data_IF_519056125057
#
_entry.id   IF_519056125057
#
_cell.length_a   1.000
_cell.length_b   1.000
_cell.length_c   1.000
_cell.angle_alpha   90.00
_cell.angle_beta   90.00
_cell.angle_gamma   90.00
#
_symmetry.space_group_name_H-M   'P 1'
#
loop_
_entity.id
_entity.type
_entity.pdbx_description
1 polymer ?
#
# COMPACT_ATOMS: atom_id res chain seq x y z
N UNK A 1 44.77 -23.87 43.43
CA UNK A 1 44.60 -22.95 42.57
C UNK A 1 44.86 -23.48 41.75
N UNK A 2 44.27 -23.66 40.38
CA UNK A 2 44.03 -24.13 38.69
C UNK A 2 43.00 -23.80 38.44
N UNK A 3 43.44 -22.71 37.16
CA UNK A 3 41.65 -22.76 36.62
C UNK A 3 40.94 -23.26 35.62
N UNK A 4 39.75 -23.49 36.58
CA UNK A 4 38.99 -24.55 35.10
C UNK A 4 38.43 -23.81 34.33
N UNK A 5 38.84 -22.38 33.49
CA UNK A 5 38.81 -22.07 32.67
C UNK A 5 39.43 -21.85 31.00
N UNK A 6 40.39 -23.05 31.13
CA UNK A 6 41.34 -23.12 29.86
C UNK A 6 40.46 -23.65 28.95
N UNK A 7 39.17 -23.92 28.82
CA UNK A 7 38.45 -24.89 27.74
C UNK A 7 37.73 -24.70 26.92
N UNK A 8 37.67 -22.89 27.33
CA UNK A 8 37.02 -22.12 25.83
C UNK A 8 37.33 -21.98 25.32
N UNK A 9 37.00 -23.68 24.22
CA UNK A 9 38.06 -23.44 22.82
C UNK A 9 37.62 -22.21 22.19
N UNK A 10 38.32 -21.61 21.33
CA UNK A 10 38.35 -20.60 20.20
C UNK A 10 36.81 -21.18 19.36
N UNK A 11 35.45 -19.46 20.02
CA UNK A 11 34.29 -20.19 18.64
C UNK A 11 34.62 -19.35 17.49
N UNK A 12 34.82 -20.55 16.71
CA UNK A 12 35.08 -20.17 14.95
C UNK A 12 34.03 -19.28 14.37
N UNK A 13 34.20 -17.91 13.79
CA UNK A 13 33.85 -17.10 13.51
C UNK A 13 32.59 -17.70 12.29
N UNK A 14 31.51 -17.38 12.69
CA UNK A 14 30.26 -18.10 11.83
C UNK A 14 29.87 -17.13 10.86
N UNK A 15 30.01 -17.49 9.67
CA UNK A 15 30.00 -16.87 8.66
C UNK A 15 28.49 -16.53 8.56
N UNK A 16 27.46 -15.58 7.56
CA UNK A 16 26.14 -15.82 7.84
C UNK A 16 25.99 -16.34 7.15
N UNK A 17 24.97 -17.24 7.58
CA UNK A 17 23.73 -18.39 6.74
C UNK A 17 23.07 -18.35 5.64
N UNK A 18 22.92 -18.49 4.65
CA UNK A 18 21.72 -18.60 3.93
C UNK A 18 20.42 -17.93 4.23
N UNK A 19 20.04 -18.37 5.78
CA UNK A 19 18.79 -18.36 5.88
C UNK A 19 19.36 -16.93 6.57
N UNK A 20 20.17 -16.22 7.10
CA UNK A 20 20.71 -15.14 8.10
C UNK A 20 20.70 -14.35 7.18
N UNK A 21 21.05 -14.30 5.67
CA UNK A 21 21.21 -13.48 4.72
C UNK A 21 19.52 -13.05 4.10
N UNK A 22 18.88 -14.23 3.74
CA UNK A 22 17.40 -14.06 3.29
C UNK A 22 16.39 -13.25 4.81
N UNK A 23 16.94 -13.52 5.75
CA UNK A 23 16.28 -12.59 7.30
C UNK A 23 16.42 -11.28 7.14
N UNK A 24 17.87 -10.71 6.48
CA UNK A 24 18.44 -9.64 6.77
C UNK A 24 17.81 -8.88 5.33
N UNK A 25 17.03 -9.57 4.41
CA UNK A 25 16.71 -8.90 3.12
C UNK A 25 15.49 -8.41 3.48
N UNK A 26 14.81 -9.23 3.76
CA UNK A 26 13.28 -9.08 4.27
C UNK A 26 13.38 -8.31 5.20
N UNK A 27 14.24 -8.30 6.42
CA UNK A 27 14.04 -6.92 6.82
C UNK A 27 14.25 -5.80 6.46
N UNK A 28 14.80 -5.40 5.68
CA UNK A 28 15.88 -4.54 5.07
C UNK A 28 14.12 -3.82 3.93
N UNK A 29 14.16 -5.05 3.21
CA UNK A 29 13.28 -4.03 1.84
C UNK A 29 11.86 -5.02 2.34
N UNK A 30 11.36 -5.52 2.93
CA UNK A 30 10.13 -6.26 3.19
C UNK A 30 9.57 -7.19 2.14
N UNK A 31 9.07 -8.45 2.32
CA UNK A 31 8.05 -9.13 1.08
C UNK A 31 7.31 -8.16 0.13
N UNK A 32 7.72 -8.09 -1.04
CA UNK A 32 6.97 -7.36 -2.30
C UNK A 32 6.65 -8.63 -3.20
N UNK A 33 5.37 -8.85 -3.50
CA UNK A 33 5.88 -9.41 -4.68
C UNK A 33 6.47 -9.12 -6.27
N UNK A 34 6.68 -9.88 -6.57
CA UNK A 34 7.72 -9.38 -7.92
C UNK A 34 6.49 -8.46 -9.09
N UNK A 35 7.46 -7.50 -9.30
CA UNK A 35 6.38 -6.32 -10.59
C UNK A 35 5.58 -7.54 -11.45
N UNK A 36 6.07 -8.88 -11.96
CA UNK A 36 5.18 -9.67 -12.78
C UNK A 36 4.36 -10.46 -11.74
N UNK A 37 4.15 -10.55 -10.77
CA UNK A 37 2.90 -11.49 -10.11
C UNK A 37 1.84 -10.04 -9.33
N UNK A 38 0.79 -10.88 -10.14
CA UNK A 38 -0.83 -10.02 -9.66
C UNK A 38 -0.68 -9.47 -8.23
N UNK A 39 -1.08 -8.33 -7.76
CA UNK A 39 -1.43 -7.94 -6.73
C UNK A 39 -2.49 -8.74 -5.86
N UNK A 40 -2.33 -9.62 -4.80
CA UNK A 40 -2.89 -10.51 -4.09
C UNK A 40 -4.16 -10.07 -3.44
N UNK A 41 -4.28 -8.43 -3.48
CA UNK A 41 -5.65 -7.50 -2.64
C UNK A 41 -6.85 -7.72 -3.05
N UNK A 42 -7.67 -8.18 -2.49
CA UNK A 42 -9.26 -8.39 -3.32
C UNK A 42 -9.25 -7.25 -3.99
N UNK A 43 -10.07 -7.24 -5.35
CA UNK A 43 -10.98 -5.98 -5.65
C UNK A 43 -11.84 -5.66 -4.33
N UNK A 44 -12.22 -4.17 -4.39
CA UNK A 44 -13.55 -3.76 -3.54
C UNK A 44 -14.42 -3.89 -3.79
N UNK A 45 -15.91 -4.64 -3.58
CA UNK A 45 -16.77 -5.09 -3.75
C UNK A 45 -17.26 -4.15 -4.29
N UNK A 46 -18.14 -4.12 -5.94
CA UNK A 46 -18.49 -3.38 -6.78
C UNK A 46 -19.87 -1.96 -6.65
N UNK A 47 -20.47 -3.15 -5.50
CA UNK A 47 -22.01 -2.41 -4.96
C UNK A 47 -21.37 -1.06 -3.58
N UNK A 48 -20.72 -1.86 -3.37
CA UNK A 48 -19.65 -0.82 -2.03
C UNK A 48 -19.00 0.55 -2.71
N UNK A 49 -18.49 0.67 -3.75
CA UNK A 49 -17.83 1.37 -4.58
C UNK A 49 -19.00 2.01 -5.25
N UNK A 50 -19.90 1.90 -5.72
CA UNK A 50 -21.32 2.35 -5.74
C UNK A 50 -21.99 3.12 -5.04
N UNK A 51 -21.94 2.84 -3.70
CA UNK A 51 -22.27 3.27 -2.93
C UNK A 51 -21.61 4.44 -2.64
N UNK A 52 -20.40 4.39 -2.21
CA UNK A 52 -19.69 5.53 -1.85
C UNK A 52 -18.89 6.58 -2.89
N UNK A 53 -19.16 6.22 -4.14
CA UNK A 53 -19.56 6.76 -5.07
C UNK A 53 -20.12 7.90 -4.81
N UNK A 54 -21.61 7.23 -4.85
CA UNK A 54 -23.14 8.22 -4.67
C UNK A 54 -22.58 8.72 -3.57
N UNK A 55 -21.82 8.77 -2.45
CA UNK A 55 -22.55 9.32 -0.99
C UNK A 55 -21.29 10.66 -1.44
N UNK A 56 -20.35 10.47 -2.00
CA UNK A 56 -19.02 11.54 -2.50
C UNK A 56 -19.97 12.52 -2.93
N UNK A 57 -20.37 12.24 -4.04
CA UNK A 57 -21.37 13.17 -5.40
C UNK A 57 -22.65 14.12 -4.44
N UNK A 58 -23.01 13.20 -3.54
CA UNK A 58 -24.47 14.03 -2.43
C UNK A 58 -23.47 14.64 -1.61
N UNK A 59 -22.52 14.26 -1.05
CA UNK A 59 -21.23 15.34 0.01
C UNK A 59 -21.08 16.68 -0.92
N UNK A 60 -20.96 16.31 -2.16
CA UNK A 60 -20.35 17.79 -2.92
C UNK A 60 -21.50 18.43 -3.10
N UNK A 61 -22.97 18.05 -3.91
CA UNK A 61 -24.11 18.83 -4.13
C UNK A 61 -24.31 19.52 -2.67
N UNK A 62 -24.99 18.76 -1.72
CA UNK A 62 -25.03 19.27 -0.20
C UNK A 62 -24.78 20.46 0.42
N UNK A 63 -23.05 19.91 0.13
CA UNK A 63 -22.05 21.19 0.77
C UNK A 63 -21.62 22.37 0.06
N UNK A 64 -21.68 22.41 -1.55
CA UNK A 64 -21.57 23.31 -2.22
C UNK A 64 -22.45 24.14 -3.32
N UNK A 65 -23.84 23.17 -3.04
CA UNK A 65 -24.85 23.73 -3.59
C UNK A 65 -25.40 24.94 -3.21
N UNK A 66 -26.34 25.98 -4.18
CA UNK A 66 -26.93 26.80 -3.00
C UNK A 66 -25.74 27.94 -2.74
N UNK A 67 -24.55 27.49 -2.83
CA UNK A 67 -23.49 28.41 -2.46
C UNK A 67 -22.72 29.22 -3.12
N UNK A 68 -21.38 30.22 -2.51
CA UNK A 68 -20.90 30.70 -3.16
C UNK A 68 -20.11 30.20 -4.32
N UNK A 69 -19.69 28.71 -3.85
CA UNK A 69 -18.73 27.61 -4.64
C UNK A 69 -19.57 27.34 -5.25
N UNK A 70 -20.64 26.86 -5.48
CA UNK A 70 -21.47 26.77 -6.52
C UNK A 70 -21.14 26.27 -8.37
N UNK A 71 -20.59 27.89 -8.55
CA UNK A 71 -19.82 27.99 -10.01
C UNK A 71 -18.41 26.89 -10.07
N UNK A 72 -18.04 26.56 -9.17
CA UNK A 72 -16.76 25.35 -9.25
C UNK A 72 -17.23 24.06 -9.33
N UNK A 73 -18.90 23.66 -8.97
CA UNK A 73 -19.35 22.67 -8.66
C UNK A 73 -19.03 21.83 -10.00
N UNK A 74 -19.60 22.24 -11.06
CA UNK A 74 -19.21 21.45 -12.07
C UNK A 74 -18.10 20.76 -12.77
N UNK A 75 -17.18 21.94 -12.81
CA UNK A 75 -15.60 21.48 -12.74
C UNK A 75 -15.04 20.40 -11.78
N UNK A 76 -15.45 20.29 -10.42
CA UNK A 76 -15.25 19.34 -9.63
C UNK A 76 -15.58 18.18 -9.95
N UNK A 77 -17.14 18.18 -10.03
CA UNK A 77 -17.75 16.85 -10.81
C UNK A 77 -16.91 16.30 -11.84
N UNK A 78 -16.97 17.05 -12.80
CA UNK A 78 -16.58 16.65 -14.37
C UNK A 78 -14.83 16.23 -13.43
N UNK A 79 -14.06 16.50 -12.42
CA UNK A 79 -12.76 16.22 -12.31
C UNK A 79 -12.90 14.61 -11.53
N UNK A 80 -13.92 14.40 -10.83
CA UNK A 80 -14.14 13.51 -10.04
C UNK A 80 -14.09 12.27 -10.89
N UNK A 81 -15.07 12.44 -11.96
CA UNK A 81 -15.60 11.26 -12.98
C UNK A 81 -14.28 11.27 -13.85
N UNK A 82 -13.43 12.24 -14.67
CA UNK A 82 -12.47 12.30 -15.17
C UNK A 82 -11.09 11.38 -14.72
N UNK A 83 -10.90 11.22 -13.40
CA UNK A 83 -10.44 10.03 -12.76
C UNK A 83 -10.51 8.74 -13.42
N UNK A 84 -11.60 8.08 -13.41
CA UNK A 84 -11.79 7.34 -13.70
C UNK A 84 -11.48 6.81 -15.35
N UNK A 85 -12.10 7.90 -16.30
CA UNK A 85 -11.88 7.72 -17.63
C UNK A 85 -10.48 7.91 -17.86
N UNK A 86 -9.35 8.34 -16.85
CA UNK A 86 -7.93 8.25 -17.42
C UNK A 86 -7.51 6.72 -16.85
N UNK A 87 -8.16 6.30 -15.52
CA UNK A 87 -7.72 4.93 -15.19
C UNK A 87 -8.06 3.77 -16.05
N UNK A 88 -9.70 3.93 -16.80
CA UNK A 88 -9.74 2.92 -17.35
C UNK A 88 -8.73 3.06 -19.24
N UNK A 89 -8.17 4.00 -19.41
CA UNK A 89 -7.25 4.17 -20.54
C UNK A 89 -5.95 3.81 -20.22
N UNK A 90 -5.56 3.53 -19.12
CA UNK A 90 -4.37 2.32 -18.57
C UNK A 90 -4.23 0.88 -18.72
N UNK A 91 -5.11 0.35 -18.57
CA UNK A 91 -5.85 -1.39 -18.89
C UNK A 91 -6.15 -1.57 -20.13
#
# INVERSE_FOLDING_TARGET
>A
MMNEDENAGFEPDHTSSSTDHLLTELQLYGWRPFQDEPDPRPLPEGTMVAAAVADIFDALLATLGDTRLEPDLDDLLWGAVNLFHRAAGRV
#
